data_IF_755828714632
#
_entry.id   IF_755828714632
#
_cell.length_a   1.000
_cell.length_b   1.000
_cell.length_c   1.000
_cell.angle_alpha   90.00
_cell.angle_beta   90.00
_cell.angle_gamma   90.00
#
_symmetry.space_group_name_H-M   'P 1'
#
loop_
_entity.id
_entity.type
_entity.pdbx_description
1 polymer ?
#
# COMPACT_ATOMS: atom_id res chain seq x y z
N UNK A 1 -15.56 -25.07 -13.92
CA UNK A 1 -14.60 -23.67 -14.18
C UNK A 1 -15.33 -23.33 -12.45
N UNK A 2 -14.22 -22.31 -11.55
CA UNK A 2 -14.99 -22.03 -10.30
C UNK A 2 -15.47 -20.50 -10.11
N UNK A 3 -16.53 -20.35 -9.77
CA UNK A 3 -17.08 -19.38 -9.50
C UNK A 3 -16.49 -18.53 -8.37
N UNK A 4 -15.93 -17.06 -9.17
CA UNK A 4 -15.81 -15.79 -8.58
C UNK A 4 -16.92 -15.28 -7.66
N UNK A 5 -16.45 -15.80 -5.96
CA UNK A 5 -17.75 -15.13 -4.89
C UNK A 5 -16.70 -13.66 -4.63
N UNK A 6 -17.70 -12.39 -4.59
CA UNK A 6 -17.24 -11.75 -3.71
C UNK A 6 -16.41 -11.69 -2.36
N UNK A 7 -16.46 -13.27 -1.81
CA UNK A 7 -15.93 -13.41 -0.17
C UNK A 7 -14.43 -13.47 -0.47
N UNK A 8 -13.80 -12.75 0.31
CA UNK A 8 -12.47 -13.06 -0.04
C UNK A 8 -12.34 -14.18 2.06
N UNK A 9 -11.22 -15.34 2.25
CA UNK A 9 -10.87 -15.35 3.54
C UNK A 9 -9.92 -14.49 4.11
N UNK A 10 -10.09 -14.67 5.35
CA UNK A 10 -9.93 -13.55 6.37
C UNK A 10 -8.25 -13.27 5.84
N UNK A 11 -7.89 -12.26 6.07
CA UNK A 11 -6.52 -12.41 5.74
C UNK A 11 -5.65 -12.50 6.76
N UNK A 12 -4.17 -12.77 6.65
CA UNK A 12 -3.08 -13.61 6.81
C UNK A 12 -2.23 -12.86 7.95
N UNK A 13 -2.42 -11.60 7.51
CA UNK A 13 -1.66 -10.18 8.89
C UNK A 13 -2.30 -8.88 8.35
N UNK A 14 -2.44 -8.35 9.03
CA UNK A 14 -3.30 -7.01 9.03
C UNK A 14 -2.37 -5.98 9.86
N UNK A 15 -1.90 -4.66 9.20
CA UNK A 15 -1.34 -3.54 9.74
C UNK A 15 -1.97 -2.09 9.69
N UNK A 16 -1.74 -1.75 11.08
CA UNK A 16 -2.33 -0.27 10.86
C UNK A 16 -1.23 0.82 10.85
N UNK A 17 -1.08 2.09 9.90
CA UNK A 17 0.01 2.53 9.69
C UNK A 17 -0.49 3.86 10.17
N UNK A 18 -0.36 4.61 11.51
CA UNK A 18 -0.37 6.19 11.40
C UNK A 18 0.99 6.71 10.50
N UNK A 19 0.53 7.77 9.33
CA UNK A 19 1.15 8.81 9.08
C UNK A 19 1.19 9.77 9.28
N UNK A 20 2.06 10.65 9.88
CA UNK A 20 2.49 12.12 9.65
C UNK A 20 2.41 12.56 8.29
N UNK A 21 1.50 14.42 8.17
CA UNK A 21 1.64 15.08 7.25
C UNK A 21 3.52 15.07 6.39
N UNK A 22 3.90 14.92 4.86
CA UNK A 22 5.25 15.31 4.72
C UNK A 22 5.91 13.96 4.91
N UNK A 23 5.15 13.08 5.93
CA UNK A 23 6.71 12.33 6.78
C UNK A 23 6.34 10.82 5.74
N UNK A 24 7.58 10.32 5.60
CA UNK A 24 7.81 9.15 4.97
C UNK A 24 8.29 8.01 5.57
N UNK A 25 7.23 6.86 5.39
CA UNK A 25 7.63 5.62 6.54
C UNK A 25 7.62 4.45 5.45
N UNK A 26 8.25 3.42 5.87
CA UNK A 26 8.39 1.87 5.00
C UNK A 26 8.11 0.89 6.03
N UNK A 27 7.53 -0.44 5.36
CA UNK A 27 7.00 -1.58 6.53
C UNK A 27 7.23 -2.33 5.45
N UNK A 28 7.90 -3.54 6.61
CA UNK A 28 8.39 -4.55 5.59
C UNK A 28 7.21 -5.50 5.56
N UNK A 29 6.78 -6.15 3.73
CA UNK A 29 5.67 -7.23 3.59
C UNK A 29 6.29 -8.61 4.12
N UNK A 30 5.07 -8.82 5.15
CA UNK A 30 5.08 -10.24 5.24
C UNK A 30 5.74 -11.26 4.52
N UNK A 31 6.39 -12.45 5.06
CA UNK A 31 7.13 -13.50 3.88
C UNK A 31 5.86 -14.29 3.43
N UNK A 32 6.01 -14.28 2.04
CA UNK A 32 5.42 -15.16 1.61
C UNK A 32 3.46 -14.42 0.63
N UNK A 33 3.78 -13.08 0.99
CA UNK A 33 2.40 -12.58 0.40
C UNK A 33 2.46 -12.50 -0.97
N UNK A 34 1.16 -12.30 -1.34
CA UNK A 34 1.01 -12.82 -2.53
C UNK A 34 -0.35 -11.25 -2.87
N UNK A 35 -1.45 -11.02 -1.99
CA UNK A 35 -2.14 -9.43 -2.76
C UNK A 35 -2.23 -8.96 -1.06
N UNK A 36 -2.13 -7.57 -0.83
CA UNK A 36 -2.33 -6.54 -0.20
C UNK A 36 -3.24 -5.71 -0.77
N UNK A 37 -4.67 -5.40 0.82
CA UNK A 37 -5.52 -4.89 0.15
C UNK A 37 -5.13 -3.58 1.29
N UNK A 38 -5.06 -2.35 0.89
CA UNK A 38 -5.15 -1.05 1.47
C UNK A 38 -6.74 -0.46 1.73
N UNK A 39 -6.66 0.26 2.73
CA UNK A 39 -7.74 1.27 3.53
C UNK A 39 -7.30 2.57 3.99
N UNK A 40 -7.53 3.89 3.62
CA UNK A 40 -7.04 4.93 4.57
C UNK A 40 -8.17 5.74 5.07
N UNK A 41 -7.76 6.66 6.14
CA UNK A 41 -8.68 8.03 6.55
C UNK A 41 -8.14 8.48 5.58
N UNK A 42 -7.68 8.89 4.98
CA UNK A 42 -7.28 10.12 4.18
C UNK A 42 -6.10 9.58 3.00
N UNK A 43 -6.16 10.74 2.08
CA UNK A 43 -4.97 10.47 0.80
C UNK A 43 -3.76 10.26 1.15
N UNK A 44 -2.74 8.95 0.22
CA UNK A 44 -1.52 8.74 0.48
C UNK A 44 -1.36 8.16 -0.93
N UNK A 45 0.14 8.31 -0.99
CA UNK A 45 1.32 7.48 -2.12
C UNK A 45 2.04 6.16 -1.77
N UNK A 46 1.92 5.23 -2.45
CA UNK A 46 2.73 4.30 -1.61
C UNK A 46 3.99 3.70 -3.26
N UNK A 47 4.72 3.45 -2.43
CA UNK A 47 5.62 2.78 -3.06
C UNK A 47 5.84 1.29 -3.06
N UNK A 48 6.19 0.73 -3.95
CA UNK A 48 6.92 -0.72 -4.09
C UNK A 48 7.98 -0.84 -4.09
N UNK A 49 8.35 -1.34 -2.80
CA UNK A 49 10.49 -1.65 -2.83
C UNK A 49 11.19 -0.07 -2.76
N UNK A 50 10.40 1.12 -2.90
CA UNK A 50 10.88 2.42 -2.64
C UNK A 50 9.98 2.94 -1.36
N UNK A 51 10.63 4.01 -1.56
CA UNK A 51 9.75 5.45 -0.61
C UNK A 51 8.98 6.14 -1.69
N UNK A 52 7.80 6.27 -1.80
CA UNK A 52 7.76 7.26 -2.86
C UNK A 52 7.41 9.04 -2.03
N UNK A 53 7.43 9.81 -3.07
CA UNK A 53 7.45 11.38 -2.65
C UNK A 53 5.57 12.01 -2.70
N UNK A 54 5.40 12.68 -2.22
CA UNK A 54 4.03 13.46 -2.94
C UNK A 54 4.79 14.44 -3.91
N UNK A 55 4.11 14.37 -5.04
CA UNK A 55 4.30 15.14 -6.24
C UNK A 55 4.32 16.61 -6.19
N UNK A 56 4.92 17.15 -6.52
CA UNK A 56 5.17 18.90 -6.79
C UNK A 56 5.08 19.56 -7.91
N UNK A 57 5.45 18.60 -8.96
CA UNK A 57 5.33 18.65 -10.59
C UNK A 57 5.13 17.62 -10.78
N UNK A 58 4.72 17.56 -12.44
CA UNK A 58 4.34 15.92 -13.19
C UNK A 58 5.76 15.13 -13.00
N UNK A 59 5.01 13.99 -13.25
CA UNK A 59 5.99 12.90 -12.71
C UNK A 59 5.81 11.97 -14.09
N UNK A 60 6.25 12.08 -15.27
CA UNK A 60 6.09 11.09 -16.16
C UNK A 60 7.01 9.88 -16.81
N UNK A 61 7.69 9.50 -16.15
CA UNK A 61 9.13 8.81 -15.76
C UNK A 61 8.74 7.58 -15.06
N UNK A 62 7.29 7.02 -15.02
CA UNK A 62 6.91 6.27 -14.41
C UNK A 62 7.34 6.10 -13.28
N UNK A 63 8.15 6.79 -12.09
CA UNK A 63 8.70 6.72 -10.71
C UNK A 63 7.53 7.35 -9.89
N UNK A 64 6.81 7.63 -9.98
CA UNK A 64 5.84 8.22 -9.49
C UNK A 64 4.69 7.13 -8.21
N UNK A 65 5.02 7.67 -6.85
CA UNK A 65 3.71 6.68 -6.12
C UNK A 65 2.71 5.94 -6.37
N UNK A 66 2.33 5.58 -6.23
CA UNK A 66 0.55 4.58 -7.12
C UNK A 66 -0.39 5.38 -6.07
N UNK A 67 -0.90 6.41 -6.29
CA UNK A 67 -2.37 7.25 -5.40
C UNK A 67 -3.40 6.31 -5.02
N UNK A 68 -3.96 6.10 -3.49
CA UNK A 68 -4.66 5.53 -3.37
C UNK A 68 -5.06 4.27 -3.46
N UNK A 69 -4.32 3.09 -3.84
CA UNK A 69 -4.37 1.94 -4.42
C UNK A 69 -5.70 1.27 -3.86
N UNK A 70 -6.65 0.37 -3.95
CA UNK A 70 -7.13 -0.74 -3.63
C UNK A 70 -6.65 -2.01 -3.51
N UNK A 71 -6.61 -2.81 -4.66
CA UNK A 71 -6.05 -4.05 -4.01
C UNK A 71 -5.12 -4.80 -5.56
N UNK A 72 -3.36 -4.97 -4.60
CA UNK A 72 -2.46 -5.21 -5.58
C UNK A 72 -1.59 -6.83 -5.32
N UNK A 73 -1.09 -7.12 -6.37
CA UNK A 73 -0.65 -8.12 -6.40
C UNK A 73 1.05 -8.03 -5.93
N UNK A 74 1.46 -8.35 -4.96
CA UNK A 74 2.89 -7.91 -4.17
C UNK A 74 3.87 -8.65 -4.49
N UNK A 75 3.46 -9.91 -4.61
CA UNK A 75 4.50 -10.86 -4.84
C UNK A 75 6.00 -11.03 -5.48
N UNK A 76 7.15 -11.25 -4.70
CA UNK A 76 8.40 -11.12 -4.56
C UNK A 76 8.87 -9.65 -3.78
N UNK A 77 7.20 -8.69 -3.57
CA UNK A 77 7.79 -7.26 -2.83
C UNK A 77 8.45 -7.92 -1.34
N UNK A 78 9.25 -6.62 -1.11
CA UNK A 78 9.60 -6.86 0.44
C UNK A 78 9.17 -5.58 1.34
N UNK A 79 9.32 -4.54 0.69
CA UNK A 79 8.62 -3.12 1.61
C UNK A 79 8.04 -2.62 0.81
N UNK A 80 7.07 -1.68 1.73
CA UNK A 80 5.95 -0.70 0.95
C UNK A 80 6.31 0.24 1.94
N UNK A 81 6.52 1.85 0.68
CA UNK A 81 7.16 2.93 1.40
C UNK A 81 5.52 3.46 0.83
N UNK A 82 5.27 4.79 2.44
CA UNK A 82 4.28 5.41 2.39
C UNK A 82 4.19 6.64 2.52
N UNK A 83 3.59 7.66 1.91
CA UNK A 83 3.31 9.42 2.58
C UNK A 83 2.10 10.00 2.25
N UNK A 84 1.95 10.50 2.93
CA UNK A 84 0.85 11.50 2.91
C UNK A 84 0.67 13.04 3.03
N UNK A 85 -0.02 13.92 2.34
CA UNK A 85 -0.01 15.20 2.44
C UNK A 85 -0.80 15.61 3.83
N UNK A 86 -1.49 14.66 4.47
CA UNK A 86 -2.20 15.02 5.81
C UNK A 86 -1.56 14.26 6.79
N UNK A 87 -2.17 14.46 8.18
CA UNK A 87 -2.47 13.20 9.02
C UNK A 87 -3.35 12.36 9.06
N UNK A 88 -2.92 10.81 8.37
CA UNK A 88 -3.59 9.86 8.43
C UNK A 88 -3.46 8.52 8.93
N UNK A 89 -4.38 7.33 8.78
CA UNK A 89 -4.25 5.98 8.99
C UNK A 89 -4.47 5.11 7.81
N UNK A 90 -2.82 4.13 7.37
CA UNK A 90 -3.09 3.10 6.39
C UNK A 90 -3.47 1.92 7.04
N UNK A 91 -4.82 1.47 6.53
CA UNK A 91 -5.05 -0.17 6.98
C UNK A 91 -4.51 -0.99 5.99
N UNK A 92 -3.89 -1.98 6.06
CA UNK A 92 -3.32 -3.14 5.25
C UNK A 92 -3.68 -4.27 5.76
N UNK A 93 -4.22 -5.18 4.43
CA UNK A 93 -4.36 -6.70 5.04
C UNK A 93 -4.02 -7.37 3.75
N UNK A 94 -3.26 -8.67 4.16
CA UNK A 94 -2.00 -9.17 3.40
C UNK A 94 -2.94 -10.73 3.54
N UNK A 95 -2.50 -11.30 2.15
CA UNK A 95 -2.95 -12.48 1.86
C UNK A 95 -2.17 -13.09 1.03
N UNK A 96 -1.67 -14.35 1.59
CA UNK A 96 -0.53 -15.48 0.71
C UNK A 96 -1.18 -16.30 -0.10
#
# INVERSE_FOLDING_TARGET
MGNRTEILEPSDSRYAIVLAAATAKTVAVPAGTRVVLFNATGPFWVGYDNIPYIPTEDIVDGSAGEYCPSGRKISGRQRLGFIAPAACTVSLSFFR
#
